data_IF_634674517271
#
_entry.id   IF_634674517271
#
_cell.length_a   1.000
_cell.length_b   1.000
_cell.length_c   1.000
_cell.angle_alpha   90.00
_cell.angle_beta   90.00
_cell.angle_gamma   90.00
#
_symmetry.space_group_name_H-M   'P 1'
#
loop_
_entity.id
_entity.type
_entity.pdbx_description
1 polymer ?
#
# COMPACT_ATOMS: atom_id res chain seq x y z
N UNK A 1 28.31 74.21 67.07
CA UNK A 1 26.49 74.90 66.93
C UNK A 1 26.15 74.67 65.24
N UNK A 2 25.08 74.99 65.27
CA UNK A 2 24.37 74.11 63.94
C UNK A 2 24.69 74.58 62.45
N UNK A 3 24.87 74.03 61.40
CA UNK A 3 23.34 73.94 60.15
C UNK A 3 24.58 72.99 59.24
N UNK A 4 23.19 71.73 58.76
CA UNK A 4 21.78 72.05 58.08
C UNK A 4 21.96 72.47 56.78
N UNK A 5 21.54 71.42 55.92
CA UNK A 5 21.19 71.00 54.56
C UNK A 5 21.74 71.87 53.38
N UNK A 6 22.02 71.77 52.65
CA UNK A 6 21.60 71.80 50.91
C UNK A 6 22.30 70.30 50.03
N UNK A 7 21.16 69.11 49.74
CA UNK A 7 20.48 69.42 48.75
C UNK A 7 21.07 68.91 47.20
N UNK A 8 21.26 67.99 46.64
CA UNK A 8 21.35 67.43 45.65
C UNK A 8 20.69 68.66 44.25
N UNK A 9 21.40 68.93 43.43
CA UNK A 9 21.08 68.67 41.83
C UNK A 9 22.11 69.02 40.89
N UNK A 10 22.14 68.02 40.25
CA UNK A 10 21.56 67.62 38.93
C UNK A 10 22.56 68.60 37.48
N UNK A 11 23.58 67.41 37.10
CA UNK A 11 24.24 67.66 35.64
C UNK A 11 23.90 68.72 34.96
N UNK A 12 25.36 69.27 34.86
CA UNK A 12 24.83 70.28 33.16
C UNK A 12 26.76 70.16 32.60
N UNK A 13 26.64 68.85 31.62
CA UNK A 13 27.88 68.85 30.93
C UNK A 13 29.54 69.01 31.79
N UNK A 14 30.43 68.10 30.63
CA UNK A 14 30.65 68.05 28.87
C UNK A 14 32.00 66.32 29.17
N UNK A 15 31.71 65.72 27.79
CA UNK A 15 32.35 64.83 27.35
C UNK A 15 33.99 65.56 27.01
N UNK A 16 34.74 64.28 27.19
CA UNK A 16 35.72 64.33 25.93
C UNK A 16 37.33 64.33 26.61
N UNK A 17 37.88 63.15 26.88
CA UNK A 17 39.26 63.20 26.28
C UNK A 17 40.09 63.30 27.05
N UNK A 18 41.18 61.32 27.27
CA UNK A 18 42.06 60.60 26.71
C UNK A 18 43.33 61.24 27.77
N UNK A 19 44.03 60.62 28.85
CA UNK A 19 45.10 60.04 27.77
C UNK A 19 45.67 58.64 28.76
N UNK A 20 46.43 57.38 28.14
CA UNK A 20 47.60 56.91 28.75
C UNK A 20 47.42 55.82 29.85
N UNK A 21 47.51 54.42 29.78
CA UNK A 21 48.17 53.29 29.43
C UNK A 21 48.72 52.76 30.66
N UNK A 22 48.56 51.71 31.08
CA UNK A 22 49.37 50.36 31.68
C UNK A 22 48.53 49.32 31.36
N UNK A 23 49.48 48.82 30.07
CA UNK A 23 49.57 47.22 29.53
C UNK A 23 49.94 46.21 30.69
N UNK A 24 48.61 45.64 31.53
CA UNK A 24 48.96 44.06 32.26
C UNK A 24 48.99 43.03 31.35
N UNK A 25 49.86 42.35 30.64
CA UNK A 25 49.53 40.91 29.78
C UNK A 25 49.05 39.73 30.98
N UNK A 26 47.97 39.00 31.12
CA UNK A 26 47.55 38.13 31.44
C UNK A 26 48.27 37.17 30.63
N UNK A 27 49.21 36.12 31.09
CA UNK A 27 49.68 35.16 30.45
C UNK A 27 48.52 33.77 30.93
N UNK A 28 47.17 33.59 29.88
CA UNK A 28 46.51 32.93 30.13
C UNK A 28 46.94 31.44 29.55
N UNK A 29 47.16 30.31 30.00
CA UNK A 29 47.82 29.05 29.69
C UNK A 29 46.37 28.91 29.91
N UNK A 30 45.69 28.06 27.90
CA UNK A 30 44.92 27.28 27.67
C UNK A 30 44.60 26.25 28.46
N UNK A 31 44.24 25.75 29.55
CA UNK A 31 43.87 24.41 30.45
C UNK A 31 42.76 23.84 30.44
N UNK A 32 42.05 24.47 29.59
CA UNK A 32 40.43 23.71 28.80
C UNK A 32 40.72 23.00 27.90
N UNK A 33 42.27 22.60 27.16
CA UNK A 33 42.19 21.69 26.13
C UNK A 33 42.08 21.01 26.06
N UNK A 34 42.55 19.91 26.82
CA UNK A 34 43.31 18.64 26.97
C UNK A 34 41.47 17.51 27.52
N UNK A 35 40.34 18.38 27.90
CA UNK A 35 39.38 17.56 28.12
C UNK A 35 37.91 17.51 27.03
N UNK A 36 38.70 17.93 25.59
CA UNK A 36 38.28 18.37 24.51
C UNK A 36 37.90 16.95 23.97
N UNK A 37 38.96 16.17 24.13
CA UNK A 37 38.83 15.09 23.65
C UNK A 37 38.75 13.38 24.42
N UNK A 38 37.83 13.31 24.45
CA UNK A 38 37.20 12.30 25.41
C UNK A 38 36.77 11.21 24.22
N UNK A 39 38.23 10.64 24.00
CA UNK A 39 38.08 9.70 22.98
C UNK A 39 37.25 8.72 23.51
N UNK A 40 36.55 7.98 24.20
CA UNK A 40 35.60 7.12 24.75
C UNK A 40 34.40 7.75 24.02
N UNK A 41 33.75 8.78 24.60
CA UNK A 41 32.50 9.50 24.02
C UNK A 41 32.67 9.55 21.76
N UNK A 42 33.92 9.07 21.57
CA UNK A 42 34.14 8.87 20.02
C UNK A 42 34.20 7.60 19.01
N UNK A 43 34.16 6.70 20.22
CA UNK A 43 34.15 5.26 19.77
C UNK A 43 32.63 4.51 20.40
N UNK A 44 32.12 5.39 21.01
CA UNK A 44 30.99 4.78 21.87
C UNK A 44 30.03 4.76 20.44
N UNK A 45 29.28 3.84 20.02
CA UNK A 45 28.24 3.37 19.13
C UNK A 45 27.03 3.84 19.00
N UNK A 46 26.38 4.44 20.48
CA UNK A 46 25.43 5.08 20.49
C UNK A 46 25.83 6.97 20.95
N UNK A 47 27.05 6.99 20.73
CA UNK A 47 26.90 8.74 20.50
C UNK A 47 27.05 8.93 19.13
N UNK A 48 27.63 8.27 18.24
CA UNK A 48 28.38 8.62 16.88
C UNK A 48 26.95 8.32 15.71
N UNK A 49 25.71 8.21 16.23
CA UNK A 49 24.25 8.44 15.58
C UNK A 49 24.51 9.66 14.95
N UNK A 50 24.76 9.77 13.77
CA UNK A 50 24.17 11.14 13.08
C UNK A 50 22.65 11.68 13.37
N UNK A 51 22.77 12.56 14.02
CA UNK A 51 21.36 13.48 14.38
C UNK A 51 20.10 13.31 13.39
N UNK A 52 20.51 13.39 11.92
CA UNK A 52 19.96 12.82 10.99
C UNK A 52 19.19 11.39 11.12
N UNK A 53 19.98 10.81 11.38
CA UNK A 53 19.30 9.09 11.23
C UNK A 53 18.82 8.72 13.02
N UNK A 54 18.48 10.03 14.14
CA UNK A 54 17.75 9.62 14.97
C UNK A 54 16.72 10.80 14.98
N UNK A 55 16.12 11.39 14.16
CA UNK A 55 15.18 12.08 14.34
C UNK A 55 14.31 11.59 12.62
N UNK A 56 14.94 10.63 12.04
CA UNK A 56 13.96 9.61 11.22
C UNK A 56 12.98 8.61 11.81
N UNK A 57 11.35 9.56 11.73
CA UNK A 57 10.74 8.61 12.19
C UNK A 57 10.12 7.57 11.59
N UNK A 58 10.43 6.19 11.45
CA UNK A 58 10.17 4.86 10.87
C UNK A 58 8.62 5.08 9.74
N UNK A 59 8.69 4.66 8.90
CA UNK A 59 8.00 4.80 7.71
C UNK A 59 6.74 3.84 7.92
N UNK A 60 5.91 4.11 8.83
CA UNK A 60 4.33 3.48 8.84
C UNK A 60 3.71 3.08 7.86
N UNK A 61 3.24 2.38 7.45
CA UNK A 61 2.10 1.80 6.46
C UNK A 61 0.76 1.21 7.53
N UNK A 62 -0.37 1.92 6.42
CA UNK A 62 -1.55 1.64 6.55
C UNK A 62 -1.96 0.70 5.89
N UNK A 63 -3.09 -0.40 6.07
CA UNK A 63 -4.14 -1.12 5.30
C UNK A 63 -5.28 -0.79 4.27
N UNK A 64 -5.29 -0.44 3.49
CA UNK A 64 -6.34 -0.03 2.86
C UNK A 64 -7.18 -1.31 2.11
N UNK A 65 -8.17 -1.40 2.36
CA UNK A 65 -9.38 -2.30 1.54
C UNK A 65 -10.15 -1.95 0.58
N UNK A 66 -9.57 -2.03 -0.76
CA UNK A 66 -10.85 -1.91 -1.75
C UNK A 66 -11.30 -2.94 -2.42
N UNK A 67 -12.90 -3.01 -2.40
CA UNK A 67 -13.48 -4.00 -3.16
C UNK A 67 -13.68 -3.59 -5.23
N UNK A 68 -13.05 -4.31 -5.90
CA UNK A 68 -13.66 -4.49 -7.44
C UNK A 68 -14.00 -5.59 -7.90
N UNK A 69 -15.25 -4.73 -8.55
CA UNK A 69 -16.15 -5.31 -8.91
C UNK A 69 -15.80 -5.51 -10.66
N UNK A 70 -15.39 -6.81 -11.08
CA UNK A 70 -15.25 -7.23 -12.25
C UNK A 70 -16.57 -7.50 -12.99
N UNK A 71 -16.96 -7.46 -14.50
CA UNK A 71 -18.15 -8.16 -15.11
C UNK A 71 -17.84 -8.51 -16.58
N UNK A 72 -18.12 -9.59 -16.94
CA UNK A 72 -17.69 -10.04 -18.54
C UNK A 72 -18.69 -9.26 -19.38
N UNK A 73 -19.65 -8.82 -19.13
CA UNK A 73 -20.40 -7.84 -19.70
C UNK A 73 -19.56 -6.08 -20.47
N UNK A 74 -18.63 -5.68 -19.43
CA UNK A 74 -18.11 -4.69 -19.63
C UNK A 74 -16.67 -4.78 -20.02
N UNK A 75 -16.37 -6.20 -21.12
CA UNK A 75 -15.23 -6.38 -21.88
C UNK A 75 -15.33 -5.95 -22.91
N UNK A 76 -13.94 -5.59 -24.25
CA UNK A 76 -13.85 -5.59 -25.23
C UNK A 76 -14.82 -6.42 -26.30
N UNK A 77 -16.08 -6.75 -26.42
CA UNK A 77 -16.35 -7.96 -27.13
C UNK A 77 -15.94 -7.80 -28.65
N UNK A 78 -15.07 -7.12 -29.10
CA UNK A 78 -15.00 -6.48 -30.73
C UNK A 78 -13.14 -7.62 -30.41
N UNK A 79 -11.88 -7.32 -29.22
CA UNK A 79 -11.15 -7.92 -29.13
C UNK A 79 -11.23 -9.48 -28.06
N UNK A 80 -12.31 -9.65 -27.59
CA UNK A 80 -12.61 -10.45 -26.42
C UNK A 80 -14.01 -11.25 -26.87
N UNK A 81 -14.07 -11.97 -27.77
CA UNK A 81 -15.41 -12.12 -28.38
C UNK A 81 -16.07 -13.29 -26.86
N UNK A 82 -15.36 -13.75 -26.98
CA UNK A 82 -15.44 -14.73 -26.01
C UNK A 82 -15.64 -14.31 -24.25
N UNK A 83 -17.00 -14.93 -23.66
CA UNK A 83 -17.45 -14.35 -22.79
C UNK A 83 -16.01 -15.14 -21.55
N UNK A 84 -15.41 -15.95 -21.72
CA UNK A 84 -14.69 -16.99 -20.56
C UNK A 84 -13.15 -16.38 -20.80
N UNK A 85 -12.83 -15.44 -21.47
CA UNK A 85 -11.53 -14.79 -21.38
C UNK A 85 -11.32 -13.11 -21.96
N UNK A 86 -11.28 -12.71 -21.27
CA UNK A 86 -11.33 -11.45 -21.21
C UNK A 86 -9.95 -10.02 -20.52
N UNK A 87 -9.85 -9.51 -20.84
CA UNK A 87 -9.24 -8.12 -20.31
C UNK A 87 -9.99 -6.91 -19.57
N UNK A 88 -9.96 -6.56 -18.34
CA UNK A 88 -10.73 -5.82 -17.93
C UNK A 88 -9.60 -4.22 -17.49
N UNK A 89 -9.63 -3.23 -18.03
CA UNK A 89 -9.06 -2.30 -16.85
C UNK A 89 -9.62 -1.20 -16.02
N UNK A 90 -9.19 -1.79 -15.01
CA UNK A 90 -9.30 -0.87 -13.43
C UNK A 90 -9.54 0.35 -13.95
N UNK A 91 -10.83 0.98 -13.12
CA UNK A 91 -11.46 2.81 -12.63
C UNK A 91 -10.06 3.47 -12.43
N UNK A 92 -9.20 2.64 -11.51
CA UNK A 92 -7.95 3.30 -10.48
C UNK A 92 -6.80 2.12 -10.21
N UNK A 93 -5.38 3.02 -10.37
CA UNK A 93 -4.42 2.15 -10.98
C UNK A 93 -3.98 1.90 -9.01
N UNK A 94 -4.22 0.32 -8.76
CA UNK A 94 -3.69 0.30 -7.37
C UNK A 94 -2.84 0.28 -6.98
N UNK A 95 -1.74 0.46 -6.14
CA UNK A 95 -0.37 0.37 -5.79
C UNK A 95 0.07 0.05 -4.66
N UNK A 96 1.10 -0.79 -4.38
CA UNK A 96 1.50 -1.55 -3.01
C UNK A 96 0.83 -2.66 -2.90
N UNK A 97 0.56 -3.41 -3.71
CA UNK A 97 -0.82 -4.76 -3.18
C UNK A 97 -0.13 -5.52 -2.27
N UNK A 98 -1.08 -5.60 -1.38
CA UNK A 98 -0.37 -6.66 -0.17
C UNK A 98 -0.80 -8.22 -0.03
N UNK A 99 -1.85 -7.62 -0.39
CA UNK A 99 -2.68 -9.31 -1.17
C UNK A 99 -4.22 -8.87 -1.94
N UNK A 100 -4.27 -10.29 -2.34
CA UNK A 100 -5.45 -9.96 -3.18
C UNK A 100 -6.86 -11.57 -3.35
N UNK A 101 -7.58 -11.41 -3.29
CA UNK A 101 -8.65 -12.50 -2.85
C UNK A 101 -10.15 -12.12 -3.68
N UNK A 102 -10.50 -13.62 -4.27
CA UNK A 102 -11.70 -13.41 -4.43
C UNK A 102 -12.48 -13.65 -2.84
N UNK A 103 -13.75 -12.69 -3.08
CA UNK A 103 -14.58 -13.03 -2.58
C UNK A 103 -15.34 -13.28 -3.12
N UNK A 104 -16.62 -12.98 -3.92
CA UNK A 104 -17.83 -13.41 -4.60
C UNK A 104 -17.58 -13.76 -5.74
N UNK A 105 -18.59 -14.75 -6.26
CA UNK A 105 -18.54 -15.22 -8.10
C UNK A 105 -19.83 -15.19 -8.70
N UNK A 106 -20.41 -15.15 -9.23
CA UNK A 106 -21.99 -14.97 -10.01
C UNK A 106 -21.74 -15.44 -11.16
N UNK A 107 -21.72 -17.01 -11.74
CA UNK A 107 -21.61 -17.39 -12.96
C UNK A 107 -22.62 -18.48 -13.60
N UNK A 108 -23.27 -18.10 -14.82
CA UNK A 108 -24.39 -18.91 -15.21
C UNK A 108 -24.40 -20.43 -15.20
N UNK A 109 -25.71 -20.73 -15.21
CA UNK A 109 -26.04 -22.24 -15.07
C UNK A 109 -25.88 -22.65 -16.49
N UNK A 110 -25.03 -22.63 -17.03
CA UNK A 110 -25.35 -22.65 -18.86
C UNK A 110 -24.32 -23.99 -19.02
N UNK A 111 -24.28 -24.53 -20.27
CA UNK A 111 -23.52 -25.76 -20.74
C UNK A 111 -23.07 -26.40 -19.88
N UNK A 112 -24.31 -27.26 -18.93
CA UNK A 112 -23.33 -28.38 -18.11
C UNK A 112 -22.43 -27.79 -16.77
N UNK A 113 -22.82 -26.90 -16.32
CA UNK A 113 -21.44 -26.37 -15.37
C UNK A 113 -21.62 -26.79 -13.96
N UNK A 114 -22.74 -27.35 -13.95
CA UNK A 114 -23.00 -28.14 -12.76
C UNK A 114 -22.34 -29.60 -12.85
N UNK A 115 -21.94 -29.93 -14.02
CA UNK A 115 -21.59 -31.32 -14.32
C UNK A 115 -19.92 -31.35 -14.58
N UNK A 116 -18.98 -30.17 -14.34
CA UNK A 116 -18.01 -29.78 -14.15
C UNK A 116 -17.55 -29.85 -13.05
N UNK A 117 -16.14 -30.80 -12.20
CA UNK A 117 -16.30 -30.94 -10.68
C UNK A 117 -15.40 -29.79 -9.99
N UNK A 118 -15.33 -28.79 -10.84
CA UNK A 118 -14.79 -27.19 -10.79
C UNK A 118 -14.55 -26.35 -11.90
N UNK A 119 -14.85 -25.16 -11.89
CA UNK A 119 -13.69 -24.25 -12.50
C UNK A 119 -12.89 -23.67 -11.75
N UNK A 120 -11.91 -23.10 -12.71
CA UNK A 120 -10.82 -22.92 -12.49
C UNK A 120 -10.72 -21.33 -12.87
N UNK A 121 -10.03 -20.31 -11.95
CA UNK A 121 -10.36 -19.10 -12.19
C UNK A 121 -8.39 -18.53 -12.35
N UNK A 122 -8.07 -17.71 -13.86
CA UNK A 122 -6.37 -17.67 -14.06
C UNK A 122 -6.88 -16.03 -13.83
N UNK A 123 -5.85 -15.06 -13.43
CA UNK A 123 -5.34 -13.73 -13.27
C UNK A 123 -4.29 -13.76 -14.08
N UNK A 124 -3.63 -13.26 -15.30
CA UNK A 124 -2.66 -13.25 -15.78
C UNK A 124 -1.89 -12.59 -14.81
N UNK A 125 -2.38 -11.62 -14.02
CA UNK A 125 -0.95 -10.17 -13.26
C UNK A 125 -0.99 -11.18 -12.06
N UNK A 126 -1.69 -12.33 -12.04
CA UNK A 126 -1.21 -12.60 -10.51
C UNK A 126 -0.75 -14.09 -10.56
N UNK A 127 0.17 -14.56 -10.36
CA UNK A 127 0.64 -15.78 -10.00
C UNK A 127 1.07 -16.59 -8.95
N UNK A 128 1.37 -17.97 -8.75
CA UNK A 128 1.70 -18.52 -8.09
C UNK A 128 0.97 -18.22 -6.84
N UNK A 129 -0.66 -18.75 -6.47
CA UNK A 129 -1.59 -18.65 -5.81
C UNK A 129 -1.34 -19.98 -5.08
N UNK A 130 -1.62 -20.82 -5.75
CA UNK A 130 -1.85 -22.42 -5.47
C UNK A 130 -0.57 -23.32 -5.41
N UNK A 131 -0.53 -23.99 -4.19
CA UNK A 131 0.28 -25.14 -4.56
C UNK A 131 -0.27 -27.06 -4.83
N UNK A 132 -0.21 -27.19 -6.04
CA UNK A 132 -0.66 -28.40 -6.91
C UNK A 132 0.56 -28.40 -7.21
N UNK A 133 -0.16 -30.47 -7.30
CA UNK A 133 0.48 -31.13 -8.68
C UNK A 133 0.30 -30.92 -9.90
N UNK A 134 -1.58 -30.47 -9.76
CA UNK A 134 -1.77 -30.70 -11.19
C UNK A 134 -1.62 -28.65 -11.67
N UNK A 135 -0.46 -28.64 -13.16
CA UNK A 135 -0.42 -27.57 -13.53
C UNK A 135 -1.29 -26.40 -13.80
N UNK A 136 -2.66 -26.97 -13.98
CA UNK A 136 -3.73 -25.99 -14.42
C UNK A 136 -4.38 -25.49 -13.18
N UNK A 137 -4.23 -26.21 -12.26
CA UNK A 137 -4.61 -25.83 -10.68
C UNK A 137 -3.69 -24.80 -9.94
N UNK A 138 -2.32 -25.18 -10.46
CA UNK A 138 -1.19 -24.18 -9.97
C UNK A 138 -1.05 -22.49 -10.71
N UNK A 139 -1.55 -22.57 -11.74
CA UNK A 139 -1.46 -21.80 -12.43
C UNK A 139 -2.71 -20.83 -12.31
N UNK A 140 -3.89 -21.52 -11.43
CA UNK A 140 -4.99 -20.70 -11.33
C UNK A 140 -5.05 -19.81 -10.17
N UNK A 141 -5.59 -18.46 -10.07
CA UNK A 141 -6.12 -18.05 -9.06
C UNK A 141 -6.81 -18.41 -8.25
N UNK A 142 -7.91 -18.78 -8.35
CA UNK A 142 -9.17 -19.37 -7.68
C UNK A 142 -9.44 -20.50 -7.93
N UNK A 143 -9.84 -22.06 -7.26
CA UNK A 143 -10.36 -23.02 -7.54
C UNK A 143 -12.22 -22.72 -7.23
N UNK A 144 -13.14 -22.97 -8.21
CA UNK A 144 -14.46 -22.82 -7.90
C UNK A 144 -15.07 -23.96 -8.32
N UNK A 145 -15.51 -24.19 -6.61
CA UNK A 145 -16.15 -25.81 -6.37
C UNK A 145 -17.88 -25.11 -6.61
N UNK A 146 -18.48 -26.01 -7.49
CA UNK A 146 -19.50 -25.50 -7.80
C UNK A 146 -20.33 -25.83 -7.28
N UNK A 147 -21.72 -25.22 -6.69
CA UNK A 147 -22.90 -25.26 -5.90
C UNK A 147 -23.77 -25.24 -6.46
N UNK A 148 -24.87 -26.11 -5.71
CA UNK A 148 -26.71 -26.11 -6.50
C UNK A 148 -26.81 -24.89 -6.99
N UNK A 149 -27.39 -24.37 -8.21
CA UNK A 149 -27.75 -23.32 -8.43
C UNK A 149 -29.04 -22.68 -7.57
N UNK A 150 -28.98 -21.45 -7.50
CA UNK A 150 -29.94 -20.59 -6.29
C UNK A 150 -31.32 -21.64 -6.95
N UNK A 151 -31.62 -21.29 -7.70
CA UNK A 151 -32.97 -22.00 -8.56
C UNK A 151 -32.15 -22.61 -9.89
N UNK A 152 -33.47 -23.02 -10.77
CA UNK A 152 -33.45 -24.07 -11.98
C UNK A 152 -32.74 -23.52 -12.69
N UNK A 153 -32.80 -24.14 -14.18
CA UNK A 153 -31.69 -24.20 -15.11
C UNK A 153 -31.99 -22.93 -15.69
N UNK A 154 -31.18 -21.92 -16.34
CA UNK A 154 -31.41 -20.77 -16.58
C UNK A 154 -30.84 -19.58 -15.57
N UNK A 155 -30.41 -20.51 -14.70
CA UNK A 155 -30.33 -19.06 -13.53
C UNK A 155 -28.69 -19.03 -12.70
N UNK A 156 -28.38 -18.39 -11.81
CA UNK A 156 -26.93 -18.31 -11.45
C UNK A 156 -26.68 -19.08 -10.53
N UNK A 157 -25.21 -19.63 -9.93
CA UNK A 157 -24.55 -19.82 -9.23
C UNK A 157 -23.70 -19.12 -8.93
N UNK A 158 -24.22 -18.92 -7.32
CA UNK A 158 -23.46 -18.17 -6.33
C UNK A 158 -22.22 -18.33 -6.10
N UNK A 159 -21.12 -18.12 -6.53
CA UNK A 159 -19.45 -18.05 -5.41
C UNK A 159 -19.48 -17.44 -4.31
N UNK A 160 -19.75 -18.11 -3.02
CA UNK A 160 -19.49 -16.90 -1.88
C UNK A 160 -18.76 -18.16 -0.96
N UNK A 161 -18.80 -17.48 0.62
CA UNK A 161 -17.55 -17.88 1.43
C UNK A 161 -18.46 -19.42 2.52
N UNK A 162 -19.75 -19.56 2.00
CA UNK A 162 -20.33 -20.74 2.68
C UNK A 162 -20.11 -21.95 1.87
N UNK A 163 -20.07 -21.83 0.84
CA UNK A 163 -19.17 -23.33 -0.52
C UNK A 163 -17.86 -23.01 -0.29
N UNK A 164 -17.49 -22.14 -0.46
CA UNK A 164 -15.61 -22.09 -0.51
C UNK A 164 -14.46 -21.41 0.54
N UNK A 165 -13.63 -21.92 1.08
CA UNK A 165 -13.35 -21.18 0.98
C UNK A 165 -11.94 -19.80 0.16
N UNK A 166 -12.10 -18.76 0.97
CA UNK A 166 -11.52 -17.51 0.34
C UNK A 166 -9.42 -17.79 0.17
N UNK A 167 -8.81 -18.06 -0.77
CA UNK A 167 -8.02 -18.20 -0.49
C UNK A 167 -7.05 -17.16 -1.09
N UNK A 168 -6.82 -16.25 -0.10
CA UNK A 168 -5.66 -14.90 -0.50
C UNK A 168 -4.54 -15.45 -0.80
N UNK A 169 -4.29 -14.36 -2.18
CA UNK A 169 -3.11 -14.00 -2.56
C UNK A 169 -2.26 -13.23 -1.87
N UNK A 170 -1.19 -13.44 -0.53
CA UNK A 170 -0.43 -12.75 0.55
C UNK A 170 0.87 -12.42 -0.65
N UNK A 171 0.96 -11.68 -0.70
CA UNK A 171 2.76 -10.79 -1.29
C UNK A 171 3.52 -10.39 -0.26
N UNK A 172 4.84 -11.56 -0.55
CA UNK A 172 5.60 -11.53 0.55
C UNK A 172 6.37 -9.81 -0.02
N UNK A 173 6.56 -9.63 -1.30
CA UNK A 173 6.91 -8.47 -1.60
C UNK A 173 5.74 -7.81 -2.22
N UNK A 174 5.54 -6.77 -1.86
CA UNK A 174 4.01 -6.54 -2.57
C UNK A 174 4.01 -6.16 -3.98
N UNK A 175 3.07 -5.92 -4.68
CA UNK A 175 3.06 -5.73 -5.85
C UNK A 175 2.65 -4.51 -6.17
N UNK A 176 3.98 -4.07 -7.11
CA UNK A 176 4.12 -2.96 -7.52
C UNK A 176 2.87 -1.69 -7.64
N UNK A 177 2.12 -1.93 -9.12
CA UNK A 177 0.86 -1.69 -9.42
C UNK A 177 -0.21 -3.02 -9.95
N UNK A 178 -1.55 -2.88 -9.80
CA UNK A 178 -2.51 -3.27 -10.46
C UNK A 178 -3.09 -2.39 -11.43
N UNK A 179 -3.76 -2.02 -12.56
CA UNK A 179 -4.26 -1.42 -13.84
C UNK A 179 -5.09 -2.16 -14.42
N UNK A 180 -4.95 -3.82 -14.74
CA UNK A 180 -5.76 -4.01 -15.43
C UNK A 180 -5.54 -5.58 -14.83
N UNK A 181 -6.75 -6.59 -14.91
CA UNK A 181 -7.19 -7.55 -14.78
C UNK A 181 -7.17 -8.31 -16.04
N UNK A 182 -6.40 -9.32 -16.85
CA UNK A 182 -6.64 -10.24 -17.41
C UNK A 182 -7.52 -11.67 -17.10
N UNK A 183 -8.63 -11.78 -17.17
CA UNK A 183 -9.42 -13.00 -16.75
C UNK A 183 -9.49 -14.84 -17.79
N UNK A 184 -9.19 -15.61 -17.29
CA UNK A 184 -10.10 -16.56 -17.96
C UNK A 184 -10.59 -17.60 -17.04
N UNK A 185 -11.41 -18.19 -17.44
CA UNK A 185 -12.51 -19.55 -17.25
C UNK A 185 -12.13 -20.39 -17.53
N UNK A 186 -11.36 -21.65 -16.86
CA UNK A 186 -10.71 -22.91 -17.49
C UNK A 186 -11.60 -24.11 -16.53
N UNK A 187 -11.45 -25.21 -17.53
CA UNK A 187 -12.13 -26.31 -16.96
C UNK A 187 -10.95 -26.84 -16.50
N UNK A 188 -11.17 -28.49 -15.92
CA UNK A 188 -10.09 -29.01 -15.08
C UNK A 188 -9.37 -29.76 -15.87
N UNK A 189 -9.45 -29.23 -16.92
CA UNK A 189 -8.66 -29.58 -18.50
C UNK A 189 -7.32 -28.69 -18.94
N UNK A 190 -7.97 -27.36 -18.42
CA UNK A 190 -7.11 -26.17 -18.78
C UNK A 190 -7.88 -25.37 -20.36
N UNK A 191 -9.00 -25.90 -20.59
CA UNK A 191 -9.26 -25.69 -21.93
C UNK A 191 -10.36 -24.54 -21.21
N UNK A 192 -10.64 -23.52 -22.00
CA UNK A 192 -11.98 -22.41 -21.61
C UNK A 192 -13.19 -23.20 -21.68
N UNK A 193 -13.75 -23.28 -20.21
CA UNK A 193 -15.34 -23.02 -20.20
C UNK A 193 -16.38 -22.22 -21.58
N UNK A 194 -16.85 -23.41 -22.25
CA UNK A 194 -17.77 -22.27 -22.93
C UNK A 194 -19.20 -21.49 -22.22
N UNK A 195 -19.17 -20.28 -21.97
CA UNK A 195 -20.62 -20.14 -21.84
C UNK A 195 -21.49 -19.92 -22.54
N UNK A 196 -21.53 -20.11 -23.77
CA UNK A 196 -21.89 -19.53 -25.06
C UNK A 196 -22.08 -18.60 -25.77
N UNK A 197 -22.43 -18.42 -27.07
CA UNK A 197 -21.84 -17.31 -27.83
C UNK A 197 -22.71 -16.14 -27.34
N UNK A 198 -22.11 -14.87 -27.15
CA UNK A 198 -22.45 -13.69 -26.54
C UNK A 198 -23.25 -13.20 -27.77
N UNK A 199 -24.09 -11.99 -27.54
CA UNK A 199 -25.01 -11.26 -28.39
C UNK A 199 -24.44 -9.26 -28.09
N UNK A 200 -25.03 -8.45 -29.30
CA UNK A 200 -24.57 -7.30 -29.02
C UNK A 200 -26.20 -6.91 -28.93
N UNK A 201 -26.59 -6.39 -27.95
CA UNK A 201 -26.37 -6.00 -26.50
C UNK A 201 -25.55 -7.38 -25.88
N UNK A 202 -25.18 -7.41 -24.87
CA UNK A 202 -24.70 -8.57 -24.28
C UNK A 202 -25.95 -9.57 -23.49
N UNK A 203 -25.78 -10.75 -23.88
CA UNK A 203 -26.83 -11.75 -23.32
C UNK A 203 -26.52 -11.98 -21.27
N UNK A 204 -27.33 -10.92 -21.31
CA UNK A 204 -27.58 -10.98 -19.78
C UNK A 204 -27.54 -12.57 -18.94
N UNK A 205 -28.18 -13.80 -19.70
CA UNK A 205 -27.82 -15.44 -18.79
C UNK A 205 -26.77 -15.85 -19.56
N UNK A 206 -25.67 -15.25 -19.98
CA UNK A 206 -24.36 -15.51 -20.11
C UNK A 206 -23.34 -14.96 -19.58
N UNK A 207 -23.39 -13.78 -18.88
CA UNK A 207 -22.37 -13.03 -18.43
C UNK A 207 -21.99 -13.49 -16.74
N UNK A 208 -21.06 -13.16 -16.37
CA UNK A 208 -20.40 -13.48 -14.95
C UNK A 208 -19.83 -12.04 -14.56
N UNK A 209 -19.70 -12.22 -13.14
CA UNK A 209 -19.18 -11.07 -12.42
C UNK A 209 -18.20 -11.77 -10.75
N UNK A 210 -17.26 -11.11 -10.42
CA UNK A 210 -16.24 -11.58 -9.78
C UNK A 210 -15.92 -10.39 -9.01
N UNK A 211 -16.13 -10.65 -7.95
CA UNK A 211 -15.80 -9.40 -6.63
C UNK A 211 -14.07 -10.09 -5.96
N UNK A 212 -13.59 -8.84 -6.23
CA UNK A 212 -11.91 -9.14 -5.57
C UNK A 212 -12.00 -7.87 -4.46
N UNK A 213 -11.17 -8.58 -3.56
CA UNK A 213 -10.92 -7.54 -2.30
C UNK A 213 -9.61 -7.41 -2.52
N UNK A 214 -9.06 -6.62 -3.00
CA UNK A 214 -7.48 -5.81 -3.26
C UNK A 214 -7.21 -4.93 -1.58
N UNK A 215 -5.86 -5.50 -1.00
CA UNK A 215 -5.96 -4.69 0.28
C UNK A 215 -4.39 -4.04 -0.56
N UNK A 216 -3.94 -2.53 -0.22
CA UNK A 216 -2.87 -2.46 -0.52
C UNK A 216 -2.42 -1.39 0.92
N UNK A 217 -1.29 -0.97 0.50
CA UNK A 217 -0.17 -0.51 1.76
C UNK A 217 0.17 0.96 1.33
N UNK A 218 -0.64 1.67 1.98
CA UNK A 218 -0.73 3.47 1.80
C UNK A 218 0.14 4.00 2.86
N UNK A 219 1.64 4.62 2.86
CA UNK A 219 2.22 5.33 3.83
C UNK A 219 0.97 6.32 4.53
N UNK A 220 0.95 5.70 5.90
CA UNK A 220 0.86 6.29 6.64
C UNK A 220 1.05 8.43 6.66
N UNK A 221 0.09 9.22 6.53
CA UNK A 221 -0.05 10.45 6.51
C UNK A 221 0.51 10.87 8.20
N UNK A 222 1.80 10.78 8.58
CA UNK A 222 1.93 11.56 9.75
C UNK A 222 2.11 12.59 10.16
N UNK A 223 1.77 14.00 11.10
CA UNK A 223 1.80 15.38 10.95
C UNK A 223 3.43 15.07 10.71
N UNK A 224 3.97 15.80 9.49
CA UNK A 224 4.86 16.25 9.35
C UNK A 224 5.18 17.38 10.34
N UNK A 225 5.89 17.17 11.30
CA UNK A 225 6.53 18.03 12.49
C UNK A 225 7.06 19.60 11.45
N UNK A 226 6.84 20.39 11.36
CA UNK A 226 7.68 21.07 10.50
C UNK A 226 8.84 21.22 12.18
N UNK A 227 10.22 21.50 11.30
CA UNK A 227 11.17 21.53 11.90
C UNK A 227 10.96 23.41 12.10
N UNK A 228 11.17 23.78 13.05
CA UNK A 228 11.79 24.81 13.83
C UNK A 228 13.22 24.99 13.95
N UNK A 229 13.33 25.85 12.54
CA UNK A 229 14.66 26.43 12.67
C UNK A 229 14.81 27.58 13.19
N UNK A 230 15.42 27.74 14.57
CA UNK A 230 15.86 28.80 15.38
C UNK A 230 17.58 29.20 14.85
#
# INVERSE_FOLDING_TARGET
MANRSDRFDANYYSNLNKTQHQQQFPKEYNSNQFNQNNFNNVFDKTSNIPFSVQQETDIEYEKKINFVFITSKSRNATLFPNISQYAIELPNEFKNIHSIELIQGLIPNVNNVTQEPYLLLKLEEINDVMISNDPNIAESFAFLTMASPCTSDGYFIALDKKIHENTPKIFHTPKASLQKLTISVTKHDGTLFDFGADSSPPNKSLQHTFVFRIITLEKKRALLLQRNVY
#
